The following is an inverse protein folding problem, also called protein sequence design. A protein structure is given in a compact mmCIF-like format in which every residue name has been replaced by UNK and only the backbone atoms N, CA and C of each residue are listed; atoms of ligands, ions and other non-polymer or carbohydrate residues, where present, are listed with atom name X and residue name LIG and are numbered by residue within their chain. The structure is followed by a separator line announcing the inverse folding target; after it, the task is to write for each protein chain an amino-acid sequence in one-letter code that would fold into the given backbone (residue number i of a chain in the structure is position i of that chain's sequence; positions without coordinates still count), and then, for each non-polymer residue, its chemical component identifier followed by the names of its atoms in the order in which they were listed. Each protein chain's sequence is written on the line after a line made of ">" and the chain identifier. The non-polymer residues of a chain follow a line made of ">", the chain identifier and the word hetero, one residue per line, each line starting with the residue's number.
data_IF_036107112558
#
_entry.id   IF_036107112558
#
_cell.length_a   1.000
_cell.length_b   1.000
_cell.length_c   1.000
_cell.angle_alpha   90.00
_cell.angle_beta   90.00
_cell.angle_gamma   90.00
#
_symmetry.space_group_name_H-M   'P 1'
#
loop_
_entity.id
_entity.type
_entity.pdbx_description
1 polymer ?
#
# COMPACT_ATOMS: atom_id res chain seq x y z
N UNK A 1 3.39 35.59 -11.18
CA UNK A 1 3.26 35.95 -12.69
C UNK A 1 1.63 35.89 -12.33
N UNK A 2 0.74 36.84 -13.08
CA UNK A 2 -0.72 36.82 -12.46
C UNK A 2 -1.55 35.75 -13.46
N UNK A 3 -2.33 35.01 -12.66
CA UNK A 3 -3.60 34.31 -13.43
C UNK A 3 -3.82 35.00 -14.45
N UNK A 4 -4.39 36.32 -14.45
CA UNK A 4 -4.94 37.36 -15.44
C UNK A 4 -4.16 36.79 -17.00
N UNK A 5 -2.79 37.40 -16.73
CA UNK A 5 -1.70 37.41 -18.06
C UNK A 5 -1.41 36.07 -18.80
N UNK A 6 -1.71 34.79 -18.12
CA UNK A 6 -1.53 33.85 -18.28
C UNK A 6 -2.98 33.04 -19.41
N UNK A 7 -4.08 33.65 -18.85
CA UNK A 7 -4.93 33.03 -19.27
C UNK A 7 -5.60 34.58 -21.09
N UNK A 8 -4.72 36.01 -20.69
CA UNK A 8 -4.94 36.25 -22.03
C UNK A 8 -4.06 36.00 -23.04
N UNK A 9 -2.95 35.51 -22.49
CA UNK A 9 -1.96 34.73 -23.42
C UNK A 9 -2.42 33.67 -24.27
N UNK A 10 -2.75 32.45 -23.71
CA UNK A 10 -3.19 31.46 -23.53
C UNK A 10 -4.87 32.02 -24.91
N UNK A 11 -5.84 32.86 -24.34
CA UNK A 11 -6.69 33.16 -24.94
C UNK A 11 -5.80 33.93 -26.54
N UNK A 12 -5.21 34.78 -26.53
CA UNK A 12 -4.27 35.28 -27.68
C UNK A 12 -3.97 33.77 -28.73
N UNK A 13 -3.31 33.01 -28.41
CA UNK A 13 -2.49 31.97 -28.99
C UNK A 13 -4.04 30.96 -29.57
N UNK A 14 -4.93 30.77 -28.79
CA UNK A 14 -6.05 30.49 -29.54
C UNK A 14 -7.06 31.31 -30.28
N UNK A 15 -7.05 32.39 -30.23
CA UNK A 15 -7.41 33.62 -31.42
C UNK A 15 -7.03 33.50 -32.28
N UNK A 16 -5.34 33.47 -32.64
CA UNK A 16 -5.14 33.36 -33.63
C UNK A 16 -4.92 31.58 -34.52
N UNK A 17 -5.79 30.55 -34.01
CA UNK A 17 -5.80 29.89 -34.42
C UNK A 17 -6.85 29.65 -35.51
N UNK A 18 -6.65 29.33 -36.45
CA UNK A 18 -7.42 29.21 -37.71
C UNK A 18 -8.76 27.82 -37.39
N UNK A 19 -9.01 27.28 -36.05
CA UNK A 19 -9.47 26.17 -35.58
C UNK A 19 -10.96 27.11 -35.04
N UNK A 20 -10.89 28.12 -34.58
CA UNK A 20 -11.89 28.88 -34.33
C UNK A 20 -12.81 29.77 -34.62
N UNK A 21 -12.92 29.89 -36.31
CA UNK A 21 -13.52 30.49 -37.08
C UNK A 21 -15.06 30.07 -36.92
N UNK A 22 -15.50 29.30 -36.35
CA UNK A 22 -17.11 28.77 -35.94
C UNK A 22 -17.08 28.95 -35.03
N UNK A 23 -18.20 29.22 -34.64
CA UNK A 23 -19.13 29.69 -32.98
C UNK A 23 -19.12 28.57 -31.84
N UNK A 24 -19.79 27.74 -33.08
CA UNK A 24 -19.64 26.37 -32.49
C UNK A 24 -19.02 25.37 -31.43
N UNK A 25 -17.63 25.82 -32.20
CA UNK A 25 -16.07 25.29 -31.51
C UNK A 25 -15.65 26.20 -29.84
N UNK A 26 -15.73 27.59 -30.58
CA UNK A 26 -15.85 28.53 -29.24
C UNK A 26 -16.61 28.22 -27.84
N UNK A 27 -17.70 28.00 -28.67
CA UNK A 27 -18.91 27.69 -27.46
C UNK A 27 -18.04 26.24 -26.60
N UNK A 28 -17.85 25.50 -27.17
CA UNK A 28 -17.44 24.02 -27.08
C UNK A 28 -15.84 24.26 -25.76
N UNK A 29 -15.46 25.38 -26.13
CA UNK A 29 -13.77 25.55 -25.50
C UNK A 29 -14.20 26.22 -24.61
N UNK A 30 -15.31 27.18 -24.60
CA UNK A 30 -15.96 27.89 -23.53
C UNK A 30 -16.33 27.11 -22.63
N UNK A 31 -17.13 26.31 -22.57
CA UNK A 31 -17.67 24.80 -21.83
C UNK A 31 -16.93 24.22 -21.16
N UNK A 32 -15.54 23.64 -21.90
CA UNK A 32 -14.63 22.63 -21.18
C UNK A 32 -13.72 23.76 -20.58
N UNK A 33 -13.66 24.62 -20.44
CA UNK A 33 -12.93 26.05 -19.69
C UNK A 33 -13.65 26.23 -18.33
N UNK A 34 -14.82 26.02 -18.19
CA UNK A 34 -15.75 26.84 -17.12
C UNK A 34 -16.06 25.44 -16.50
N UNK A 35 -16.23 23.97 -16.85
CA UNK A 35 -15.59 23.15 -15.65
C UNK A 35 -14.37 23.22 -15.13
N UNK A 36 -14.50 22.55 -13.23
CA UNK A 36 -13.23 22.91 -13.03
C UNK A 36 -12.54 21.45 -13.50
N UNK A 37 -11.21 22.01 -13.44
CA UNK A 37 -10.07 21.13 -14.58
C UNK A 37 -10.20 20.13 -13.43
N UNK A 38 -10.11 18.90 -14.24
CA UNK A 38 -9.74 17.81 -13.11
C UNK A 38 -8.48 17.69 -12.85
N UNK A 39 -7.89 17.76 -11.36
CA UNK A 39 -6.78 17.59 -10.75
C UNK A 39 -5.62 17.24 -11.77
N UNK A 40 -5.24 16.45 -12.52
CA UNK A 40 -4.15 15.62 -13.49
C UNK A 40 -4.10 17.15 -14.22
N UNK A 41 -4.99 17.80 -14.91
CA UNK A 41 -5.17 18.25 -15.78
C UNK A 41 -4.27 19.95 -15.22
N UNK A 42 -5.14 20.14 -14.64
CA UNK A 42 -4.43 21.64 -13.70
C UNK A 42 -2.20 20.93 -13.08
N UNK A 43 -2.63 20.42 -12.67
CA UNK A 43 -1.41 19.59 -12.50
C UNK A 43 -0.18 19.83 -13.33
N UNK A 44 -0.61 19.16 -15.01
CA UNK A 44 0.36 18.83 -15.80
C UNK A 44 0.32 19.93 -16.72
N UNK A 45 -0.76 21.22 -16.69
CA UNK A 45 -0.64 22.94 -16.83
C UNK A 45 0.24 23.42 -15.62
N UNK A 46 0.54 23.64 -14.69
CA UNK A 46 1.79 23.97 -13.99
C UNK A 46 2.65 23.31 -13.98
N UNK A 47 3.16 22.02 -14.56
CA UNK A 47 4.52 21.70 -14.64
C UNK A 47 4.89 22.13 -16.14
N UNK A 48 4.45 22.52 -17.09
CA UNK A 48 4.61 23.19 -18.12
C UNK A 48 5.00 24.49 -17.92
N UNK A 49 4.19 24.96 -17.36
CA UNK A 49 4.57 26.62 -16.50
C UNK A 49 5.66 27.01 -16.33
N UNK A 50 6.63 25.83 -15.88
CA UNK A 50 7.90 26.55 -15.66
C UNK A 50 7.76 27.32 -13.59
N UNK A 51 6.70 26.88 -13.75
CA UNK A 51 6.61 27.62 -11.63
C UNK A 51 6.49 26.15 -10.89
N UNK A 52 6.58 25.13 -11.61
CA UNK A 52 7.35 23.93 -10.73
C UNK A 52 8.55 24.28 -9.96
N UNK A 53 8.53 24.20 -9.01
CA UNK A 53 9.98 23.59 -8.05
C UNK A 53 11.14 22.90 -8.62
N UNK A 54 12.26 23.80 -8.59
CA UNK A 54 13.32 23.07 -9.14
C UNK A 54 13.44 21.20 -8.37
N UNK A 55 13.62 20.16 -8.80
CA UNK A 55 14.12 19.24 -8.25
C UNK A 55 15.07 19.29 -7.33
N UNK A 56 15.23 18.53 -6.34
CA UNK A 56 16.65 18.24 -5.73
C UNK A 56 17.74 17.52 -6.29
N UNK A 57 18.92 17.62 -6.12
CA UNK A 57 20.53 17.04 -6.78
C UNK A 57 19.60 15.28 -7.00
N UNK A 58 20.15 15.30 -8.32
CA UNK A 58 20.54 14.28 -8.90
C UNK A 58 18.77 13.35 -9.82
N UNK A 59 17.89 14.70 -9.65
CA UNK A 59 16.48 15.23 -9.94
C UNK A 59 15.47 14.05 -8.97
N UNK A 60 15.76 14.41 -7.71
CA UNK A 60 15.19 13.75 -6.62
C UNK A 60 14.02 14.90 -6.31
N UNK A 61 13.04 14.36 -5.93
CA UNK A 61 11.82 15.36 -5.75
C UNK A 61 11.98 15.62 -4.01
N UNK A 62 11.72 17.28 -4.27
CA UNK A 62 11.54 17.75 -2.83
C UNK A 62 10.84 18.39 -2.35
N UNK A 63 9.45 18.16 -3.26
CA UNK A 63 8.34 18.19 -2.46
C UNK A 63 6.72 17.21 -2.81
N UNK A 64 5.96 16.82 -2.17
CA UNK A 64 5.01 15.93 -2.56
C UNK A 64 4.60 16.32 -3.85
N UNK A 65 4.06 16.97 -4.20
CA UNK A 65 3.08 17.61 -5.58
C UNK A 65 4.50 17.47 -6.64
N UNK A 66 5.49 17.16 -6.62
CA UNK A 66 6.35 16.85 -7.81
C UNK A 66 6.64 15.49 -8.58
N UNK A 67 5.71 14.55 -7.24
CA UNK A 67 5.58 13.38 -7.81
C UNK A 67 4.96 13.02 -8.78
N UNK A 68 5.08 12.46 -9.97
CA UNK A 68 4.31 12.41 -10.76
C UNK A 68 3.96 10.43 -10.99
N UNK A 69 4.29 9.74 -9.48
CA UNK A 69 4.13 8.32 -9.49
C UNK A 69 4.55 8.20 -8.21
N UNK A 70 4.40 6.41 -7.39
CA UNK A 70 4.84 6.54 -6.43
C UNK A 70 6.29 6.23 -5.94
N UNK A 71 6.56 5.60 -7.65
CA UNK A 71 8.24 5.43 -7.17
C UNK A 71 9.21 6.59 -7.18
N UNK A 72 8.46 8.11 -7.64
CA UNK A 72 9.20 8.96 -6.94
C UNK A 72 9.44 9.28 -5.78
N UNK A 73 9.26 8.74 -4.80
CA UNK A 73 9.20 8.66 -3.52
C UNK A 73 10.54 7.97 -2.79
N UNK A 74 10.35 6.77 -3.30
CA UNK A 74 11.67 5.64 -2.79
C UNK A 74 13.12 6.04 -3.19
N UNK A 75 13.51 7.44 -4.17
CA UNK A 75 14.85 7.78 -3.77
C UNK A 75 14.52 9.47 -2.79
N UNK A 76 13.67 9.56 -2.50
CA UNK A 76 13.50 10.76 -1.82
C UNK A 76 13.57 10.27 -0.20
N UNK A 77 12.99 9.17 0.23
CA UNK A 77 12.67 8.51 1.16
C UNK A 77 14.32 8.14 1.58
N UNK A 78 15.18 7.39 0.75
CA UNK A 78 16.62 6.89 0.79
C UNK A 78 17.21 8.06 1.45
N UNK A 79 17.03 9.41 0.27
CA UNK A 79 17.76 10.99 0.61
C UNK A 79 17.24 11.11 2.17
N UNK A 80 16.07 11.30 2.82
CA UNK A 80 15.62 11.21 3.96
C UNK A 80 16.27 10.59 5.11
N UNK A 81 16.46 9.30 4.83
CA UNK A 81 17.06 8.30 5.75
C UNK A 81 18.77 8.68 5.35
N UNK A 82 19.35 9.31 4.92
CA UNK A 82 20.54 8.66 4.58
C UNK A 82 21.43 9.12 5.81
N UNK A 83 20.81 9.57 6.87
CA UNK A 83 22.12 9.06 8.47
C UNK A 83 21.02 7.65 9.13
N UNK A 84 20.00 7.10 8.72
CA UNK A 84 20.13 5.94 8.64
C UNK A 84 19.85 4.72 8.04
N UNK A 85 21.01 4.09 7.32
CA UNK A 85 20.50 3.64 6.36
C UNK A 85 20.20 2.06 6.91
N UNK A 86 20.22 1.71 7.97
CA UNK A 86 19.56 0.61 8.35
C UNK A 86 17.89 0.27 8.49
N UNK A 87 17.38 1.93 8.71
CA UNK A 87 16.37 2.06 8.69
C UNK A 87 15.38 1.83 7.53
N UNK A 88 16.02 2.69 5.95
CA UNK A 88 16.05 2.43 4.56
C UNK A 88 16.38 1.13 4.23
N UNK A 89 17.02 0.49 4.80
CA UNK A 89 17.21 -1.02 4.49
C UNK A 89 16.34 -1.80 5.08
N UNK A 90 15.57 -1.62 5.71
CA UNK A 90 13.82 -2.42 6.15
C UNK A 90 13.21 -2.21 5.38
N UNK A 91 12.85 -0.96 4.62
CA UNK A 91 12.41 -0.91 3.40
C UNK A 91 12.67 -1.78 2.16
N UNK A 92 13.94 -1.56 2.07
CA UNK A 92 14.36 -2.36 0.49
C UNK A 92 14.35 -3.84 0.77
N UNK A 93 14.66 -4.29 1.39
CA UNK A 93 14.91 -5.74 2.06
C UNK A 93 13.68 -6.70 1.56
N UNK A 94 13.97 -7.64 1.06
CA UNK A 94 13.57 -8.31 1.06
C UNK A 94 13.72 -10.13 1.95
N UNK A 95 13.54 -11.56 1.59
CA UNK A 95 14.40 -12.44 2.13
C UNK A 95 15.80 -13.08 1.53
N UNK A 96 16.78 -13.45 1.89
CA UNK A 96 17.94 -13.95 1.19
C UNK A 96 18.60 -12.99 0.06
N UNK A 97 18.46 -13.36 -1.15
CA UNK A 97 18.79 -12.32 -2.53
C UNK A 97 17.50 -11.44 -3.30
N UNK A 98 16.55 -11.19 -2.12
CA UNK A 98 15.50 -10.72 -2.57
C UNK A 98 14.78 -10.77 -3.68
N UNK A 99 14.76 -12.39 -4.31
CA UNK A 99 14.37 -13.10 -4.88
C UNK A 99 12.54 -12.91 -5.38
N UNK A 100 12.00 -13.11 -4.13
CA UNK A 100 10.66 -13.04 -3.87
C UNK A 100 9.99 -11.69 -3.91
N UNK A 101 10.88 -10.37 -3.44
CA UNK A 101 10.53 -9.45 -3.78
C UNK A 101 10.69 -8.59 -4.86
N UNK A 102 11.44 -9.45 -5.93
CA UNK A 102 11.66 -8.89 -7.58
C UNK A 102 10.36 -9.57 -7.69
N UNK A 103 10.30 -11.34 -7.76
CA UNK A 103 8.77 -12.04 -8.19
C UNK A 103 7.40 -10.56 -8.11
N UNK A 104 7.35 -10.50 -6.84
CA UNK A 104 6.42 -9.88 -6.93
C UNK A 104 5.95 -8.27 -7.21
N UNK A 105 6.94 -7.77 -8.26
CA UNK A 105 6.56 -6.72 -9.27
C UNK A 105 7.08 -7.60 -10.99
N UNK A 106 7.55 -8.10 -10.76
CA UNK A 106 7.99 -8.71 -12.28
C UNK A 106 6.38 -9.69 -12.56
N UNK A 107 5.65 -10.54 -12.17
CA UNK A 107 4.56 -10.89 -12.37
C UNK A 107 3.02 -10.38 -12.56
N UNK A 108 3.21 -8.48 -12.37
CA UNK A 108 2.02 -7.81 -12.90
C UNK A 108 2.30 -7.68 -14.18
N UNK A 109 3.51 -7.46 -14.95
CA UNK A 109 4.04 -8.20 -16.49
C UNK A 109 3.32 -9.31 -17.21
N UNK A 110 2.72 -10.19 -16.32
CA UNK A 110 2.09 -11.60 -16.57
C UNK A 110 0.62 -11.32 -17.71
N UNK A 111 0.22 -10.14 -17.21
CA UNK A 111 -1.11 -9.47 -17.19
C UNK A 111 -0.91 -8.54 -18.07
N UNK A 112 -2.19 -8.18 -18.88
CA UNK A 112 -2.51 -7.01 -19.79
C UNK A 112 -4.18 -6.84 -19.50
N UNK A 113 -4.16 -5.10 -19.44
CA UNK A 113 -5.55 -4.73 -19.30
C UNK A 113 -6.07 -4.80 -21.11
N UNK A 114 -7.38 -5.41 -20.74
CA UNK A 114 -8.44 -5.22 -21.95
C UNK A 114 -9.03 -4.11 -21.82
N UNK A 115 -8.17 -2.94 -23.21
CA UNK A 115 -9.43 -1.48 -22.78
C UNK A 115 -10.33 -1.49 -23.77
N UNK A 116 -11.67 -0.94 -23.29
CA UNK A 116 -13.04 -0.94 -23.98
C UNK A 116 -13.09 0.54 -24.76
N UNK A 117 -13.72 1.11 -25.67
CA UNK A 117 -13.85 2.40 -25.68
C UNK A 117 -15.36 2.67 -26.25
N UNK A 118 -15.84 3.55 -26.19
CA UNK A 118 -17.40 4.06 -26.44
C UNK A 118 -18.34 3.22 -24.91
N UNK A 119 -17.61 3.66 -24.00
CA UNK A 119 -18.45 3.14 -22.92
C UNK A 119 -18.26 4.44 -21.56
N UNK A 120 -19.42 5.11 -21.66
CA UNK A 120 -19.52 6.37 -20.52
C UNK A 120 -18.57 6.33 -19.49
N UNK A 121 -17.63 6.45 -19.31
CA UNK A 121 -17.04 6.37 -17.65
C UNK A 121 -17.02 7.88 -17.21
N UNK A 122 -17.70 8.72 -17.25
CA UNK A 122 -17.78 9.91 -16.81
C UNK A 122 -18.05 10.00 -15.09
N UNK A 123 -18.59 8.53 -14.90
CA UNK A 123 -18.55 8.67 -13.55
C UNK A 123 -18.48 7.41 -13.34
N UNK A 124 -17.36 6.65 -12.01
CA UNK A 124 -16.65 5.61 -11.56
C UNK A 124 -17.19 5.59 -10.41
N UNK A 125 -17.29 4.00 -9.64
CA UNK A 125 -17.60 4.15 -8.24
C UNK A 125 -16.21 3.24 -8.05
N UNK A 126 -15.55 3.83 -7.12
CA UNK A 126 -14.61 2.70 -6.29
C UNK A 126 -15.07 2.07 -5.40
N UNK A 127 -15.72 1.92 -4.71
CA UNK A 127 -16.43 1.74 -3.42
C UNK A 127 -16.49 0.24 -2.99
N UNK A 128 -16.05 -0.26 -2.64
CA UNK A 128 -15.74 -1.87 -1.91
C UNK A 128 -16.52 -1.93 -0.45
N UNK A 129 -17.48 -2.69 -0.66
CA UNK A 129 -17.84 -3.49 0.85
C UNK A 129 -17.35 -4.53 1.14
N UNK A 130 -16.92 -4.89 2.58
CA UNK A 130 -15.94 -5.54 3.18
C UNK A 130 -16.17 -5.65 4.81
N UNK A 131 -17.01 -7.14 5.31
CA UNK A 131 -17.97 -7.48 6.12
C UNK A 131 -18.72 -6.11 6.71
N UNK A 132 -19.43 -6.06 6.12
CA UNK A 132 -20.54 -4.60 5.81
C UNK A 132 -20.64 -3.48 6.02
N UNK A 133 -19.18 -2.91 5.94
CA UNK A 133 -18.37 -1.70 5.73
C UNK A 133 -18.01 -1.64 5.01
N UNK A 134 -18.76 -0.46 4.08
CA UNK A 134 -18.38 0.47 2.69
C UNK A 134 -17.02 1.35 2.74
N UNK A 135 -16.12 0.97 2.37
CA UNK A 135 -14.67 1.73 2.22
C UNK A 135 -14.52 2.55 0.99
N UNK A 136 -14.32 3.22 0.88
CA UNK A 136 -14.24 4.74 -0.59
C UNK A 136 -13.66 4.05 -1.68
N UNK A 137 -12.26 3.57 -1.21
CA UNK A 137 -11.44 2.97 -1.83
C UNK A 137 -10.99 1.50 -1.98
N UNK A 138 -10.85 0.55 -2.82
CA UNK A 138 -10.62 -1.10 -2.66
C UNK A 138 -8.57 -0.94 -2.33
N UNK A 139 -8.28 0.62 -1.97
CA UNK A 139 -6.96 0.36 -1.46
C UNK A 139 -6.79 0.43 -0.15
N UNK A 140 -6.06 -0.36 0.54
CA UNK A 140 -5.58 -0.16 2.30
C UNK A 140 -4.67 -0.36 2.57
N UNK A 141 -4.12 0.56 3.31
CA UNK A 141 -2.30 0.53 4.20
C UNK A 141 -2.33 -0.70 4.86
N UNK A 142 -1.37 -1.18 4.31
CA UNK A 142 -0.80 -2.99 4.83
C UNK A 142 0.08 -2.16 6.07
N UNK A 143 -0.17 -3.09 7.87
CA UNK A 143 0.29 -3.06 8.92
C UNK A 143 2.22 -3.18 8.68
N UNK A 144 2.28 -1.81 8.63
CA UNK A 144 3.59 -2.11 9.00
C UNK A 144 4.62 -1.37 9.94
N UNK A 145 5.32 -2.23 10.65
CA UNK A 145 5.64 -1.93 11.95
C UNK A 145 6.68 -0.67 11.91
N UNK A 146 6.80 -0.38 13.20
CA UNK A 146 8.01 0.46 13.88
C UNK A 146 8.40 1.72 12.71
N UNK A 147 7.12 2.33 12.38
CA UNK A 147 6.94 3.80 11.39
C UNK A 147 7.77 4.88 12.12
N UNK A 148 8.07 5.08 13.53
CA UNK A 148 9.08 5.89 14.03
C UNK A 148 10.22 5.56 13.42
N UNK A 149 10.80 4.69 12.78
CA UNK A 149 12.15 4.31 12.37
C UNK A 149 12.14 5.60 11.21
N UNK A 150 10.85 5.80 10.15
CA UNK A 150 10.83 6.73 9.23
C UNK A 150 10.60 7.73 9.39
N UNK A 151 9.67 7.96 10.48
CA UNK A 151 9.57 9.11 10.62
C UNK A 151 9.05 9.65 12.54
N UNK A 152 10.33 10.11 13.54
CA UNK A 152 10.00 9.83 14.25
C UNK A 152 8.78 10.70 15.02
N UNK A 153 8.61 11.46 14.45
CA UNK A 153 7.40 12.42 14.62
C UNK A 153 6.23 11.97 14.33
N UNK A 154 5.79 11.95 12.98
CA UNK A 154 4.46 11.67 12.39
C UNK A 154 4.16 9.92 12.21
N UNK A 155 5.06 8.79 12.43
CA UNK A 155 4.31 7.67 12.62
C UNK A 155 3.35 7.16 12.51
N UNK A 156 2.54 6.30 13.02
CA UNK A 156 1.06 5.90 12.45
C UNK A 156 -0.03 6.69 12.67
N UNK A 157 0.09 7.97 13.48
CA UNK A 157 -0.57 8.52 13.65
C UNK A 157 -0.72 10.09 12.08
N UNK A 158 0.88 10.02 11.48
CA UNK A 158 0.46 10.92 10.30
C UNK A 158 -0.01 10.02 9.16
N UNK A 159 0.39 8.34 9.06
CA UNK A 159 -0.43 7.86 8.34
C UNK A 159 -1.80 7.32 8.37
N UNK A 160 -2.44 7.31 9.41
CA UNK A 160 -3.99 7.93 9.81
C UNK A 160 -4.57 8.47 9.63
N UNK A 161 -4.16 9.71 9.72
CA UNK A 161 -4.69 11.61 9.21
C UNK A 161 -4.45 11.52 7.80
N UNK A 162 -3.23 10.75 7.52
CA UNK A 162 -3.18 10.92 5.53
C UNK A 162 -4.60 9.45 4.99
N UNK A 163 -4.49 8.84 5.51
CA UNK A 163 -5.68 7.43 5.50
C UNK A 163 -7.35 8.14 5.45
N UNK A 164 -7.37 8.86 6.46
CA UNK A 164 -9.00 9.65 6.84
C UNK A 164 -8.84 10.46 5.65
N UNK A 165 -8.15 11.66 5.36
CA UNK A 165 -8.33 12.82 4.44
C UNK A 165 -8.25 11.98 2.67
N UNK A 166 -7.96 10.81 2.52
CA UNK A 166 -7.96 10.26 1.28
C UNK A 166 -9.31 9.41 0.89
N UNK A 167 -9.76 8.88 2.12
CA UNK A 167 -10.45 7.77 2.46
C UNK A 167 -10.11 6.68 2.09
N UNK A 168 -8.95 6.06 3.39
CA UNK A 168 -8.35 4.74 2.77
C UNK A 168 -8.32 4.11 4.24
N UNK A 169 -8.89 2.82 3.83
CA UNK A 169 -8.33 2.04 5.77
C UNK A 169 -6.84 1.46 5.97
N UNK A 170 -6.98 1.44 6.70
CA UNK A 170 -5.66 1.16 7.43
C UNK A 170 -6.07 0.18 8.34
N UNK A 171 -4.58 -0.95 8.59
CA UNK A 171 -4.23 -1.80 9.59
C UNK A 171 -3.53 -1.45 10.21
N UNK A 172 -3.26 -1.57 11.63
CA UNK A 172 -2.31 -1.51 12.55
C UNK A 172 -1.84 -2.09 13.22
N UNK A 173 -0.78 -2.36 12.91
CA UNK A 173 0.66 -3.56 13.47
C UNK A 173 0.66 -3.37 14.67
N UNK A 174 0.72 -5.10 15.48
CA UNK A 174 0.88 -4.91 17.05
C UNK A 174 2.66 -4.10 17.58
N UNK A 175 2.98 -4.36 16.76
CA UNK A 175 4.73 -4.28 16.87
C UNK A 175 4.78 -2.08 16.32
N UNK A 176 3.54 -1.68 16.41
CA UNK A 176 3.61 -0.04 15.96
C UNK A 176 3.97 0.73 16.57
N UNK A 177 4.55 2.44 16.94
CA UNK A 177 5.10 3.33 17.87
C UNK A 177 3.77 4.18 17.94
N UNK A 178 2.43 3.66 17.88
CA UNK A 178 1.49 4.47 18.47
C UNK A 178 0.34 3.38 18.32
N UNK A 179 -0.89 3.60 19.52
CA UNK A 179 -1.65 2.91 20.07
C UNK A 179 -2.72 2.44 19.00
N UNK A 180 -3.59 1.46 19.13
CA UNK A 180 -4.94 1.50 18.29
C UNK A 180 -6.12 2.91 18.25
N UNK A 181 -6.37 3.17 19.61
CA UNK A 181 -6.87 3.92 20.54
C UNK A 181 -6.67 5.33 19.72
N UNK A 182 -5.15 5.38 19.64
CA UNK A 182 -4.80 7.17 19.03
C UNK A 182 -4.95 6.84 17.59
N UNK A 183 -4.74 6.06 16.66
CA UNK A 183 -4.59 5.94 14.97
C UNK A 183 -6.26 5.76 15.05
N UNK A 184 -7.12 5.21 15.54
CA UNK A 184 -8.23 5.11 15.13
C UNK A 184 -8.94 6.33 15.42
N UNK A 185 -8.24 7.14 16.69
CA UNK A 185 -8.49 8.72 16.89
C UNK A 185 -8.34 9.37 15.72
N UNK A 186 -6.91 9.31 15.25
CA UNK A 186 -6.40 10.53 14.54
C UNK A 186 -7.43 9.65 13.00
N UNK A 187 -7.32 8.64 12.17
CA UNK A 187 -8.42 8.37 11.46
C UNK A 187 -9.82 8.62 11.02
N UNK A 188 -10.43 8.99 12.57
CA UNK A 188 -11.85 9.60 12.61
C UNK A 188 -12.67 8.04 12.98
N UNK A 189 -12.43 6.96 12.08
CA UNK A 189 -13.02 6.08 12.42
C UNK A 189 -12.64 4.39 12.83
N UNK A 190 -12.38 3.44 12.88
CA UNK A 190 -12.10 2.35 13.70
C UNK A 190 -11.45 1.94 12.26
N UNK A 191 -10.67 1.51 12.89
CA UNK A 191 -9.49 0.75 12.04
C UNK A 191 -8.86 -0.89 12.45
N UNK A 192 -8.59 -1.79 11.38
CA UNK A 192 -8.23 -3.03 11.66
C UNK A 192 -7.39 -3.28 12.24
N UNK A 193 -6.56 -4.07 12.99
CA UNK A 193 -5.53 -4.28 13.95
C UNK A 193 -5.16 -6.02 13.60
N UNK A 194 -3.69 -5.37 13.13
CA UNK A 194 -2.53 -6.71 13.33
C UNK A 194 -2.05 -7.09 14.22
N UNK A 195 -2.65 -8.55 14.34
CA UNK A 195 -1.64 -9.57 15.41
C UNK A 195 -0.64 -10.09 15.41
N UNK A 196 0.46 -10.14 15.91
CA UNK A 196 1.38 -10.84 16.00
C UNK A 196 1.50 -11.66 17.05
N UNK A 197 0.76 -12.69 17.60
CA UNK A 197 0.88 -13.14 19.10
C UNK A 197 1.85 -13.28 19.63
N UNK A 198 2.33 -13.47 21.08
CA UNK A 198 2.96 -13.46 22.19
C UNK A 198 3.16 -15.24 22.47
N UNK A 199 3.90 -15.67 22.87
CA UNK A 199 4.53 -17.07 23.39
C UNK A 199 3.43 -16.88 24.78
N UNK A 200 3.25 -15.47 25.61
CA UNK A 200 2.28 -15.48 26.62
C UNK A 200 0.84 -15.53 25.98
N UNK A 201 -0.36 -16.50 26.17
CA UNK A 201 -1.70 -16.17 25.77
C UNK A 201 -2.07 -15.49 26.55
N UNK A 202 -2.00 -14.88 27.53
CA UNK A 202 -2.70 -13.88 28.55
C UNK A 202 -2.59 -12.68 27.73
N UNK A 203 -1.23 -12.28 27.42
CA UNK A 203 -0.81 -10.63 26.53
C UNK A 203 -1.59 -11.11 25.31
N UNK A 204 -1.34 -12.01 24.73
CA UNK A 204 -2.35 -12.34 23.51
C UNK A 204 -3.62 -11.75 23.61
N UNK A 205 -4.29 -12.85 24.17
CA UNK A 205 -5.75 -12.00 24.45
C UNK A 205 -5.95 -10.94 24.97
N UNK A 206 -4.90 -9.86 25.95
CA UNK A 206 -5.36 -9.16 26.38
C UNK A 206 -5.17 -7.92 24.84
N UNK A 207 -4.23 -8.04 24.42
CA UNK A 207 -4.16 -7.36 23.11
C UNK A 207 -4.95 -7.35 21.77
N UNK A 208 -5.53 -8.36 21.90
CA UNK A 208 -7.71 -8.94 21.55
C UNK A 208 -8.46 -8.11 21.72
N UNK A 209 -8.61 -8.21 23.02
CA UNK A 209 -9.50 -7.57 23.90
C UNK A 209 -9.09 -5.82 23.93
N UNK A 210 -7.78 -5.05 23.92
CA UNK A 210 -7.83 -4.10 23.77
C UNK A 210 -8.04 -3.40 22.31
N UNK A 211 -7.37 -4.19 21.45
CA UNK A 211 -8.43 -3.58 19.86
C UNK A 211 -9.61 -3.64 19.46
N UNK A 212 -10.24 -4.81 20.33
CA UNK A 212 -11.55 -4.79 20.19
C UNK A 212 -12.41 -3.69 20.61
N UNK A 213 -12.34 -3.55 22.17
CA UNK A 213 -12.59 -2.30 23.11
C UNK A 213 -12.42 -1.30 22.55
N UNK A 214 -10.79 -0.77 21.47
CA UNK A 214 -11.06 0.22 20.53
C UNK A 214 -11.69 0.55 19.77
N UNK A 215 -12.48 -0.44 19.06
CA UNK A 215 -13.42 -0.66 18.09
C UNK A 215 -13.04 -1.50 16.57
N UNK A 216 -12.11 -1.72 16.97
CA UNK A 216 -11.42 -2.28 15.48
C UNK A 216 -12.42 -3.90 15.17
N UNK A 217 -13.11 -3.70 14.06
CA UNK A 217 -13.58 -4.78 13.55
C UNK A 217 -13.17 -5.76 13.11
N UNK A 218 -11.95 -6.07 12.70
CA UNK A 218 -11.18 -7.33 12.35
C UNK A 218 -10.05 -7.23 13.14
N UNK A 219 -9.77 -8.70 13.85
CA UNK A 219 -8.11 -8.95 14.06
C UNK A 219 -7.68 -9.78 12.81
N UNK A 220 -6.16 -9.61 12.56
CA UNK A 220 -5.48 -10.07 11.15
C UNK A 220 -4.25 -10.56 12.04
N UNK A 221 -4.63 -11.96 11.83
CA UNK A 221 -3.63 -12.87 12.27
C UNK A 221 -2.29 -12.91 11.22
N UNK A 222 -0.92 -12.75 11.78
CA UNK A 222 -0.21 -13.03 11.06
C UNK A 222 0.72 -13.95 11.21
N UNK A 223 0.73 -15.09 9.95
CA UNK A 223 0.73 -16.47 10.46
C UNK A 223 2.28 -16.79 9.26
N UNK A 224 2.86 -15.65 8.30
CA UNK A 224 4.45 -16.21 7.64
C UNK A 224 5.23 -15.56 8.15
N UNK A 225 5.64 -15.54 9.52
CA UNK A 225 6.73 -14.90 10.19
C UNK A 225 7.25 -16.43 11.20
N UNK A 226 6.71 -17.37 11.04
CA UNK A 226 7.01 -18.94 12.07
C UNK A 226 8.75 -19.38 11.88
N UNK A 227 9.14 -19.24 9.92
CA UNK A 227 9.87 -19.55 9.66
C UNK A 227 11.61 -19.25 10.37
N UNK A 228 11.29 -18.08 10.71
CA UNK A 228 12.64 -16.66 10.74
C UNK A 228 12.67 -16.58 9.22
N UNK A 229 13.66 -15.52 9.15
CA UNK A 229 13.96 -14.97 7.80
C UNK A 229 15.67 -14.29 7.71
N UNK A 230 16.49 -14.34 6.41
CA UNK A 230 17.51 -14.01 6.53
C UNK A 230 17.03 -12.85 5.70
N UNK A 231 17.70 -11.86 6.35
CA UNK A 231 17.46 -10.59 5.44
C UNK A 231 18.80 -9.93 5.11
N UNK A 232 19.16 -10.18 4.17
CA UNK A 232 20.56 -10.05 3.34
C UNK A 232 20.96 -8.20 3.54
N UNK A 233 19.84 -7.84 2.73
CA UNK A 233 20.06 -6.26 2.12
C UNK A 233 19.90 -5.19 3.08
N UNK A 234 18.88 -5.71 4.81
CA UNK A 234 18.99 -4.90 5.62
C UNK A 234 20.30 -5.21 5.99
N UNK A 235 21.05 -6.63 6.20
CA UNK A 235 22.17 -6.45 7.57
C UNK A 235 23.03 -5.86 6.63
N UNK A 236 23.58 -5.81 4.99
CA UNK A 236 24.33 -5.43 4.26
C UNK A 236 24.14 -3.27 5.21
N UNK A 237 23.10 -2.65 4.73
CA UNK A 237 23.02 -1.50 5.34
C UNK A 237 22.78 -0.91 6.66
N UNK A 238 22.95 -1.89 7.64
CA UNK A 238 22.98 -2.37 9.18
C UNK A 238 24.50 -2.19 9.22
N UNK A 239 25.56 -2.64 8.89
CA UNK A 239 26.91 -2.79 8.85
C UNK A 239 27.22 -0.90 8.40
N UNK A 240 27.03 -0.26 7.86
CA UNK A 240 26.78 1.45 7.68
C UNK A 240 26.29 2.04 8.40
N UNK A 241 25.14 1.36 9.66
CA UNK A 241 24.37 2.21 10.41
C UNK A 241 25.45 2.47 11.70
N UNK A 242 25.82 3.54 12.10
CA UNK A 242 26.70 3.43 13.36
C UNK A 242 25.73 3.85 14.70
N UNK A 243 24.68 4.12 14.40
CA UNK A 243 23.49 5.08 15.30
C UNK A 243 23.44 3.81 16.14
N UNK A 244 23.20 4.22 17.38
CA UNK A 244 22.76 3.63 18.69
C UNK A 244 21.13 3.54 17.81
N UNK A 245 20.12 2.53 17.60
CA UNK A 245 19.08 2.52 16.95
C UNK A 245 17.78 2.58 18.01
N UNK A 246 16.91 3.52 18.63
CA UNK A 246 16.38 4.17 20.10
C UNK A 246 14.85 4.69 19.56
N UNK A 247 14.47 4.67 18.18
CA UNK A 247 13.67 5.31 17.84
C UNK A 247 12.11 4.63 17.88
N UNK A 248 12.32 3.44 17.49
CA UNK A 248 10.91 2.33 17.37
C UNK A 248 11.21 1.36 18.41
N UNK A 249 12.47 0.74 18.89
CA UNK A 249 12.62 -0.09 19.90
C UNK A 249 13.91 0.28 21.19
N UNK A 250 13.78 -0.53 22.21
CA UNK A 250 15.00 -0.18 22.79
C UNK A 250 15.58 -1.85 22.88
N UNK A 251 17.10 -0.99 21.94
CA UNK A 251 18.26 -2.48 22.45
C UNK A 251 18.42 -3.31 23.46
N UNK A 252 18.78 -4.72 22.93
CA UNK A 252 18.92 -5.87 23.97
C UNK A 252 18.30 -6.56 23.75
N UNK A 253 17.58 -7.14 25.05
CA UNK A 253 16.93 -8.76 25.54
C UNK A 253 15.77 -8.40 24.66
N UNK A 254 14.73 -9.53 24.66
CA UNK A 254 13.61 -9.18 23.57
C UNK A 254 12.30 -8.38 24.51
N UNK A 255 12.57 -8.64 25.81
CA UNK A 255 11.63 -7.56 26.90
C UNK A 255 11.72 -6.56 26.80
N UNK A 256 13.06 -5.84 25.95
CA UNK A 256 12.83 -4.69 25.39
C UNK A 256 12.58 -4.03 23.99
N UNK A 257 12.69 -5.21 23.17
CA UNK A 257 12.30 -4.73 22.37
C UNK A 257 10.84 -3.96 21.88
N UNK A 258 9.82 -4.85 23.62
CA UNK A 258 8.16 -4.58 23.35
C UNK A 258 8.45 -3.00 24.02
N UNK A 259 9.22 -2.58 24.60
CA UNK A 259 8.92 -1.67 25.68
C UNK A 259 8.75 0.56 25.24
N UNK A 260 9.01 0.10 23.62
CA UNK A 260 8.70 1.21 22.65
C UNK A 260 7.67 0.95 22.13
N UNK A 261 6.49 -0.33 22.41
CA UNK A 261 5.69 -0.82 21.20
C UNK A 261 4.17 -0.51 22.13
N UNK A 262 3.81 1.06 22.55
CA UNK A 262 2.37 1.02 22.85
C UNK A 262 1.10 0.13 23.14
N UNK A 263 0.94 -0.53 22.28
CA UNK A 263 -0.21 -1.54 22.35
C UNK A 263 0.15 -2.82 23.59
N UNK A 264 1.58 -2.84 23.99
CA UNK A 264 1.82 -3.33 25.22
C UNK A 264 1.57 -2.75 27.13
N UNK A 265 1.21 -1.33 26.82
CA UNK A 265 1.32 -0.78 27.91
C UNK A 265 0.46 -0.96 28.95
N UNK A 266 0.86 -1.05 30.08
CA UNK A 266 0.20 -1.74 31.06
C UNK A 266 0.27 -3.26 30.97
N UNK A 267 0.29 -4.44 30.13
CA UNK A 267 0.42 -5.48 30.17
C UNK A 267 1.98 -5.98 31.07
N UNK A 268 1.75 -7.44 31.56
CA UNK A 268 2.78 -7.55 32.27
C UNK A 268 3.98 -8.49 30.64
N UNK A 269 4.44 -8.46 30.46
CA UNK A 269 5.39 -8.76 29.38
C UNK A 269 6.41 -9.67 30.13
N UNK A 270 6.66 -9.58 31.29
CA UNK A 270 8.04 -10.52 32.14
C UNK A 270 8.23 -11.90 31.67
N UNK A 271 7.46 -12.53 31.02
CA UNK A 271 7.25 -14.19 30.64
C UNK A 271 7.59 -14.19 29.24
N UNK A 272 7.20 -12.61 28.17
CA UNK A 272 7.02 -12.94 26.73
C UNK A 272 8.38 -13.15 26.44
N UNK A 273 9.10 -14.03 25.44
CA UNK A 273 10.20 -14.45 25.07
C UNK A 273 9.70 -14.41 23.82
N UNK A 274 8.80 -14.24 22.86
CA UNK A 274 8.48 -14.42 21.21
C UNK A 274 7.27 -13.43 21.15
N UNK A 275 7.83 -13.03 19.71
CA UNK A 275 6.47 -12.15 19.19
C UNK A 275 5.61 -12.59 17.80
N UNK A 276 6.38 -13.72 17.55
CA UNK A 276 6.21 -14.52 16.27
C UNK A 276 5.29 -16.15 16.55
N UNK A 277 5.54 -16.54 17.63
CA UNK A 277 4.50 -17.68 18.15
C UNK A 277 5.16 -18.88 17.32
N UNK A 278 6.63 -19.44 17.30
CA UNK A 278 6.87 -20.48 16.56
C UNK A 278 6.12 -21.67 16.73
N UNK A 279 5.26 -21.51 17.37
CA UNK A 279 3.77 -23.27 17.30
C UNK A 279 2.77 -22.73 17.11
N UNK A 280 2.23 -21.48 16.08
CA UNK A 280 0.95 -21.45 15.61
C UNK A 280 0.93 -22.62 14.75
N UNK A 281 -0.38 -23.58 14.89
CA UNK A 281 -0.90 -24.49 14.21
C UNK A 281 -2.26 -24.14 13.73
N UNK A 282 -2.92 -24.84 13.32
CA UNK A 282 -4.26 -24.96 12.69
C UNK A 282 -5.09 -24.79 14.35
N UNK A 283 -4.55 -25.41 15.40
CA UNK A 283 -5.60 -25.63 17.03
C UNK A 283 -5.17 -24.25 17.45
N UNK A 284 -4.48 -23.20 17.09
CA UNK A 284 -3.88 -22.20 17.82
C UNK A 284 -5.18 -21.11 16.86
N UNK A 285 -5.47 -21.09 15.82
CA UNK A 285 -6.28 -20.51 15.38
C UNK A 285 -7.98 -20.56 15.51
N UNK A 286 -8.20 -21.98 16.27
CA UNK A 286 -9.62 -21.79 16.66
C UNK A 286 -9.23 -21.46 18.20
N UNK A 287 -8.17 -21.87 18.41
CA UNK A 287 -8.28 -20.96 20.19
C UNK A 287 -8.23 -19.44 20.25
N UNK A 288 -7.68 -18.80 19.13
CA UNK A 288 -7.54 -17.71 18.67
C UNK A 288 -9.43 -17.19 18.31
N UNK A 289 -9.93 -17.78 17.31
CA UNK A 289 -11.33 -17.76 16.86
C UNK A 289 -12.14 -17.73 17.93
N UNK A 290 -11.94 -18.77 18.93
CA UNK A 290 -12.70 -18.54 20.49
C UNK A 290 -12.73 -17.44 21.46
N UNK A 291 -12.04 -16.13 21.19
CA UNK A 291 -11.64 -15.55 22.10
C UNK A 291 -11.88 -13.91 20.97
N UNK A 292 -11.61 -14.08 19.85
CA UNK A 292 -12.23 -12.93 19.01
C UNK A 292 -13.52 -13.11 18.92
N UNK A 293 -14.21 -11.67 18.53
CA UNK A 293 -16.07 -11.24 18.45
C UNK A 293 -16.16 -10.93 17.18
N UNK A 294 -14.71 -10.00 17.18
CA UNK A 294 -15.07 -9.65 15.37
C UNK A 294 -14.82 -10.81 14.23
N UNK A 295 -14.44 -9.96 13.35
CA UNK A 295 -13.63 -10.32 12.33
C UNK A 295 -12.42 -11.15 12.44
N UNK A 296 -11.90 -12.48 12.50
CA UNK A 296 -10.94 -13.07 12.48
C UNK A 296 -9.93 -13.30 10.79
N UNK A 297 -9.30 -12.13 10.35
CA UNK A 297 -8.41 -12.57 9.21
C UNK A 297 -7.24 -13.32 9.02
N UNK A 298 -6.68 -13.86 8.75
CA UNK A 298 -5.68 -14.51 8.25
C UNK A 298 -4.86 -13.64 7.07
N UNK A 299 -3.55 -13.36 7.38
CA UNK A 299 -2.54 -13.13 6.83
C UNK A 299 -1.29 -13.68 6.33
N UNK A 300 -0.75 -13.73 5.00
CA UNK A 300 0.33 -14.74 5.08
C UNK A 300 0.00 -15.91 4.31
N UNK A 301 -1.23 -16.17 3.66
CA UNK A 301 -1.63 -17.60 2.64
C UNK A 301 -1.33 -17.41 1.19
N UNK A 302 -0.57 -18.45 1.27
CA UNK A 302 -0.18 -18.30 -0.43
C UNK A 302 -0.59 -19.46 -0.80
N UNK A 303 -1.10 -20.64 -0.25
CA UNK A 303 -1.90 -21.35 -0.67
C UNK A 303 -3.36 -22.01 -1.04
N UNK A 304 -3.93 -22.44 -1.88
CA UNK A 304 -5.45 -22.62 -2.45
C UNK A 304 -5.82 -23.84 -0.83
N UNK A 305 -4.41 -24.97 -1.11
CA UNK A 305 -4.98 -26.05 0.68
C UNK A 305 -5.02 -25.29 1.86
N UNK A 306 -4.42 -24.03 2.20
CA UNK A 306 -4.36 -23.28 3.57
C UNK A 306 -5.05 -22.25 3.54
N UNK A 307 -5.67 -21.79 2.31
CA UNK A 307 -7.31 -21.13 2.29
C UNK A 307 -8.16 -22.09 2.48
N UNK A 308 -8.56 -23.18 1.60
CA UNK A 308 -9.74 -24.03 1.95
C UNK A 308 -9.06 -24.72 3.88
N UNK A 309 -8.36 -24.38 4.20
CA UNK A 309 -8.51 -24.91 5.89
C UNK A 309 -8.67 -23.85 6.69
N UNK A 310 -8.46 -22.88 6.41
CA UNK A 310 -8.68 -21.33 7.00
C UNK A 310 -10.49 -21.00 6.84
N UNK A 311 -11.15 -21.62 5.53
CA UNK A 311 -12.57 -22.09 6.26
C UNK A 311 -12.99 -23.13 7.19
N UNK A 312 -12.76 -24.13 6.92
CA UNK A 312 -12.62 -25.07 7.75
C UNK A 312 -12.43 -24.59 9.37
N UNK A 313 -11.51 -23.51 9.80
CA UNK A 313 -11.23 -22.99 11.07
C UNK A 313 -12.06 -22.10 11.39
N UNK A 314 -13.42 -21.78 10.61
CA UNK A 314 -13.88 -20.42 10.47
C UNK A 314 -13.57 -19.09 10.51
N UNK A 315 -12.69 -18.63 9.64
CA UNK A 315 -11.81 -17.12 9.45
C UNK A 315 -12.74 -16.86 8.27
N UNK A 316 -13.14 -15.03 8.79
CA UNK A 316 -13.86 -14.61 8.39
C UNK A 316 -13.22 -14.09 7.06
N UNK A 317 -12.06 -14.33 6.62
CA UNK A 317 -10.88 -13.36 5.62
C UNK A 317 -9.58 -13.61 5.16
N UNK A 318 -9.14 -13.51 4.48
CA UNK A 318 -7.80 -14.07 3.57
C UNK A 318 -6.77 -13.12 3.16
N UNK A 319 -6.10 -12.59 3.82
CA UNK A 319 -4.77 -11.49 2.84
C UNK A 319 -3.66 -12.38 2.31
N UNK A 320 -3.85 -12.46 0.77
CA UNK A 320 -2.60 -13.24 0.13
C UNK A 320 -1.46 -12.50 0.49
N UNK A 321 -0.41 -12.91 1.19
CA UNK A 321 0.62 -11.75 1.40
C UNK A 321 2.02 -12.52 1.68
N UNK A 322 3.09 -13.09 0.74
CA UNK A 322 4.49 -13.18 1.30
C UNK A 322 5.00 -12.12 2.45
N UNK A 323 4.57 -10.90 2.88
CA UNK A 323 4.81 -10.42 3.63
C UNK A 323 5.67 -8.82 2.70
N UNK A 324 5.45 -9.10 1.79
CA UNK A 324 5.72 -7.99 0.55
C UNK A 324 7.16 -8.88 -0.04
N UNK A 325 7.83 -9.53 0.23
CA UNK A 325 8.67 -10.55 -0.06
C UNK A 325 9.96 -10.83 0.78
N UNK A 326 8.96 -10.59 2.46
CA UNK A 326 9.69 -10.83 3.43
C UNK A 326 9.85 -12.11 4.35
N UNK A 327 8.64 -12.63 4.06
CA UNK A 327 8.31 -13.89 4.34
C UNK A 327 9.24 -14.80 4.14
N UNK A 328 9.40 -15.16 3.39
CA UNK A 328 10.38 -16.37 2.46
C UNK A 328 10.87 -16.06 0.95
N UNK A 329 12.14 -17.11 0.89
CA UNK A 329 12.41 -17.16 -0.29
C UNK A 329 12.47 -17.96 -1.60
N UNK A 330 10.64 -18.45 -1.24
CA UNK A 330 9.86 -19.24 -2.37
C UNK A 330 10.21 -18.74 -4.00
N UNK A 331 10.35 -17.50 -4.40
CA UNK A 331 10.23 -16.43 -5.31
C UNK A 331 8.84 -16.85 -5.93
N UNK A 332 7.60 -17.40 -5.23
CA UNK A 332 6.01 -16.77 -5.61
C UNK A 332 5.74 -15.71 -5.28
N UNK A 333 5.21 -15.10 -6.36
CA UNK A 333 4.78 -13.50 -6.00
C UNK A 333 3.01 -13.91 -5.73
N UNK A 334 2.80 -12.66 -4.56
CA UNK A 334 1.30 -12.78 -4.34
C UNK A 334 -0.02 -12.77 -5.30
N UNK A 335 0.87 -11.84 -6.78
CA UNK A 335 -0.46 -11.87 -7.47
C UNK A 335 -0.31 -13.26 -8.28
N UNK A 336 0.53 -14.43 -8.41
CA UNK A 336 0.55 -15.07 -9.22
C UNK A 336 -0.18 -16.52 -8.51
N UNK A 337 0.05 -16.52 -7.09
CA UNK A 337 -0.88 -17.64 -6.50
C UNK A 337 -2.65 -17.03 -6.23
N UNK A 338 -2.79 -15.75 -6.23
CA UNK A 338 -3.93 -15.22 -6.27
C UNK A 338 -5.04 -15.81 -6.82
N UNK A 339 -5.16 -16.10 -8.07
CA UNK A 339 -6.49 -16.83 -8.43
C UNK A 339 -6.44 -18.36 -8.10
N UNK A 340 -5.63 -18.98 -7.87
CA UNK A 340 -5.45 -20.66 -6.97
C UNK A 340 -6.04 -19.96 -5.27
N UNK A 341 -5.99 -19.03 -4.71
CA UNK A 341 -6.39 -18.83 -3.24
C UNK A 341 -8.22 -18.58 -3.81
N UNK A 342 -7.90 -17.62 -4.54
CA UNK A 342 -9.78 -17.15 -4.89
C UNK A 342 -10.26 -18.53 -5.49
N UNK A 343 -9.87 -18.90 -6.09
CA UNK A 343 -10.74 -20.44 -6.29
C UNK A 343 -11.15 -21.54 -5.08
N UNK A 344 -9.72 -21.37 -4.32
CA UNK A 344 -10.15 -22.43 -3.12
C UNK A 344 -11.53 -21.85 -2.46
N UNK A 345 -11.29 -20.63 -1.92
CA UNK A 345 -12.04 -19.39 -1.42
C UNK A 345 -13.88 -19.55 -1.49
N UNK A 346 -14.15 -20.28 -3.14
CA UNK A 346 -15.39 -19.83 -3.50
C UNK A 346 -15.78 -19.04 -3.04
N UNK A 347 -15.60 -17.60 -3.42
CA UNK A 347 -16.41 -16.72 -2.84
C UNK A 347 -16.87 -16.56 -1.40
N UNK A 348 -16.53 -17.49 -0.40
CA UNK A 348 -17.04 -18.09 0.74
C UNK A 348 -16.61 -16.73 2.28
N UNK A 349 -15.99 -16.15 1.60
CA UNK A 349 -14.91 -15.32 2.52
C UNK A 349 -14.05 -13.98 1.61
N UNK A 350 -14.23 -12.54 2.23
CA UNK A 350 -13.23 -12.17 1.70
C UNK A 350 -11.95 -12.37 1.17
N UNK A 351 -11.77 -12.71 -0.07
CA UNK A 351 -9.93 -12.15 -0.33
C UNK A 351 -9.43 -10.94 -0.54
N UNK A 352 -8.34 -10.42 0.03
CA UNK A 352 -7.56 -9.19 0.10
C UNK A 352 -6.08 -9.48 -0.17
N UNK A 353 -5.52 -8.75 -1.09
CA UNK A 353 -3.74 -9.22 -1.50
C UNK A 353 -3.08 -7.84 -1.15
N UNK A 354 -1.89 -8.37 -0.72
CA UNK A 354 -0.34 -7.27 -0.91
C UNK A 354 0.85 -7.94 -1.63
N UNK A 355 1.61 -7.30 -1.66
CA UNK A 355 3.06 -7.64 -2.60
C UNK A 355 3.10 -7.14 -3.87
N UNK A 356 3.79 -6.45 -3.97
CA UNK A 356 4.58 -5.27 -5.06
C UNK A 356 3.40 -4.29 -5.78
N UNK A 357 2.20 -4.06 -5.55
CA UNK A 357 1.45 -3.10 -5.82
C UNK A 357 2.21 -1.46 -6.02
N UNK A 358 1.95 -1.04 -6.44
CA UNK A 358 2.87 0.41 -7.00
C UNK A 358 1.76 1.57 -7.86
N UNK A 359 0.92 0.75 -9.03
CA UNK A 359 0.46 1.77 -9.44
C UNK A 359 -1.04 0.92 -9.91
N UNK A 360 -1.64 2.12 -10.31
CA UNK A 360 -3.35 2.05 -10.27
C UNK A 360 -3.74 0.64 -10.95
N UNK A 361 -3.16 0.55 -12.24
CA UNK A 361 -2.86 -0.72 -13.34
C UNK A 361 -2.62 -2.08 -12.49
N UNK A 362 -2.14 -2.13 -11.28
CA UNK A 362 -1.61 -3.28 -10.56
C UNK A 362 -2.66 -3.41 -9.51
N UNK A 363 -3.50 -2.18 -8.92
CA UNK A 363 -5.09 -2.25 -8.21
C UNK A 363 -5.62 -3.11 -9.02
N UNK A 364 -5.61 -2.94 -10.38
CA UNK A 364 -6.74 -2.96 -11.28
C UNK A 364 -6.63 -4.75 -11.45
N UNK A 365 -5.18 -4.82 -11.70
CA UNK A 365 -5.12 -6.35 -12.16
C UNK A 365 -5.53 -7.01 -10.75
N UNK A 366 -4.94 -6.88 -9.40
CA UNK A 366 -5.41 -7.80 -8.33
C UNK A 366 -6.94 -7.95 -7.72
N UNK A 367 -7.72 -6.67 -8.56
CA UNK A 367 -9.26 -7.29 -8.06
C UNK A 367 -9.81 -7.59 -9.49
N UNK A 368 -9.20 -7.86 -10.35
CA UNK A 368 -9.65 -8.18 -11.93
C UNK A 368 -9.22 -10.04 -11.95
N UNK A 369 -7.96 -10.39 -10.66
CA UNK A 369 -7.85 -11.89 -10.35
C UNK A 369 -8.77 -12.49 -9.27
N UNK A 370 -9.51 -11.33 -8.70
CA UNK A 370 -10.77 -11.72 -7.84
C UNK A 370 -9.98 -11.60 -6.28
N UNK A 371 -9.38 -10.11 -6.15
CA UNK A 371 -9.45 -9.70 -4.77
C UNK A 371 -10.72 -8.74 -4.56
N UNK A 372 -10.43 -8.60 -3.11
CA UNK A 372 -11.40 -8.04 -3.06
C UNK A 372 -11.29 -6.84 -2.40
N UNK A 373 -9.96 -6.01 -2.18
CA UNK A 373 -9.52 -5.04 -2.01
C UNK A 373 -7.47 -5.58 -1.93
N UNK A 374 -6.93 -4.29 -2.05
CA UNK A 374 -5.52 -4.49 -2.35
C UNK A 374 -4.63 -3.59 -0.95
N UNK A 375 -3.85 -4.04 -0.50
CA UNK A 375 -2.65 -3.29 0.26
C UNK A 375 -1.60 -2.98 -0.32
N UNK A 376 -1.20 -1.66 0.17
CA UNK A 376 0.22 -0.94 -0.09
C UNK A 376 1.13 -1.39 1.36
N UNK A 377 2.26 -1.24 0.96
CA UNK A 377 3.18 -1.01 2.04
C UNK A 377 3.76 -0.16 1.99
N UNK A 378 5.17 -0.48 1.18
CA UNK A 378 6.46 0.09 1.03
C UNK A 378 5.84 1.81 0.39
N UNK A 379 5.27 2.02 -0.95
CA UNK A 379 4.83 3.25 -1.02
C UNK A 379 4.52 4.35 -0.26
N UNK A 380 3.83 3.63 1.04
CA UNK A 380 3.29 4.72 1.99
C UNK A 380 4.13 4.86 2.71
N UNK A 381 5.27 4.09 2.80
CA UNK A 381 6.05 4.20 4.19
C UNK A 381 7.37 5.66 3.41
N UNK A 382 7.45 5.37 2.33
CA UNK A 382 8.50 5.95 1.14
C UNK A 382 7.88 7.46 1.56
N UNK A 383 6.41 7.48 1.52
CA UNK A 383 6.14 8.68 1.32
C UNK A 383 6.62 9.39 2.92
N UNK A 384 5.88 8.20 3.90
CA UNK A 384 6.01 9.05 5.28
C UNK A 384 7.61 9.11 5.26
N UNK A 385 8.35 8.31 5.08
CA UNK A 385 9.99 8.98 5.34
C UNK A 385 10.10 10.61 4.93
N UNK A 386 9.99 10.33 3.50
CA UNK A 386 10.43 11.47 2.80
C UNK A 386 9.35 12.74 3.22
N UNK A 387 8.42 12.93 3.66
CA UNK A 387 7.55 14.16 3.36
C UNK A 387 6.05 14.15 5.00
N UNK A 388 6.22 12.63 5.51
CA UNK A 388 5.71 12.80 6.21
C UNK A 388 3.94 12.69 5.60
N UNK A 389 3.29 12.99 7.17
CA UNK A 389 1.52 12.73 6.67
C UNK A 389 1.09 13.24 4.82
N UNK A 390 1.90 14.13 4.13
CA UNK A 390 1.48 14.83 3.11
C UNK A 390 2.38 14.35 2.03
N UNK A 391 3.30 12.92 2.34
CA UNK A 391 3.92 12.50 1.68
C UNK A 391 3.14 10.95 1.66
N UNK A 392 2.09 10.49 2.53
CA UNK A 392 1.40 9.67 2.58
C UNK A 392 0.37 9.81 1.69
N UNK A 393 -0.40 10.85 2.01
CA UNK A 393 -1.32 11.24 1.33
C UNK A 393 -1.12 11.57 -0.70
N UNK A 394 -0.11 12.25 -1.07
CA UNK A 394 0.03 12.27 -2.43
C UNK A 394 0.47 10.91 -2.84
N UNK A 395 1.36 9.61 -2.18
CA UNK A 395 0.87 8.63 -2.77
C UNK A 395 -0.19 7.98 -2.74
N UNK A 396 -1.18 7.95 -1.62
CA UNK A 396 -2.67 7.31 -2.06
C UNK A 396 -3.25 8.02 -3.26
N UNK A 397 -3.11 9.25 -3.01
CA UNK A 397 -3.95 10.01 -4.28
C UNK A 397 -3.42 9.85 -5.68
N UNK A 398 -1.94 9.20 -5.77
CA UNK A 398 -1.68 9.03 -7.00
C UNK A 398 -2.37 7.44 -7.88
N UNK A 399 -2.10 6.55 -6.61
CA UNK A 399 -2.38 5.60 -6.84
C UNK A 399 -3.93 5.45 -7.11
N UNK A 400 -5.07 6.31 -6.26
CA UNK A 400 -6.23 6.57 -6.58
C UNK A 400 -6.47 6.82 -8.02
N UNK A 401 -5.78 7.77 -8.41
CA UNK A 401 -5.97 9.14 -10.04
C UNK A 401 -5.84 7.77 -10.84
N UNK A 402 -4.80 7.14 -11.06
CA UNK A 402 -4.48 5.64 -11.68
C UNK A 402 -5.11 4.75 -11.74
N UNK A 403 -5.85 4.50 -10.66
CA UNK A 403 -6.72 3.57 -10.70
C UNK A 403 -7.70 3.88 -11.13
N UNK A 404 -8.38 4.66 -10.88
CA UNK A 404 -9.57 5.72 -11.53
C UNK A 404 -9.69 5.32 -13.12
N UNK A 405 -8.18 6.02 -13.66
CA UNK A 405 -8.09 6.15 -14.96
C UNK A 405 -7.75 4.66 -15.97
N UNK A 406 -7.09 3.92 -14.85
CA UNK A 406 -7.37 2.67 -16.11
C UNK A 406 -8.77 1.91 -15.64
N UNK A 407 -9.79 2.23 -14.53
CA UNK A 407 -11.27 2.04 -15.08
C UNK A 407 -12.35 2.55 -15.72
N UNK A 408 -11.13 3.27 -16.02
CA UNK A 408 -12.29 4.46 -17.35
C UNK A 408 -12.21 4.03 -18.62
N UNK A 409 -10.37 3.54 -18.78
CA UNK A 409 -9.72 2.77 -20.02
C UNK A 409 -10.38 1.46 -20.32
N UNK A 410 -10.46 0.56 -19.06
CA UNK A 410 -11.45 -0.78 -19.17
C UNK A 410 -12.67 -0.74 -19.39
N UNK A 411 -13.78 0.64 -19.33
CA UNK A 411 -14.48 0.74 -19.20
C UNK A 411 -15.38 0.02 -18.20
N UNK A 412 -15.30 0.16 -16.96
CA UNK A 412 -15.42 -0.54 -16.07
C UNK A 412 -15.73 0.71 -15.09
N UNK A 413 -17.43 0.82 -14.49
CA UNK A 413 -17.80 1.97 -13.85
C UNK A 413 -17.95 2.00 -12.33
N UNK A 414 -17.87 0.18 -12.13
CA UNK A 414 -17.62 0.40 -10.13
C UNK A 414 -17.03 -0.90 -10.20
N UNK A 415 -16.15 -0.90 -9.20
CA UNK A 415 -15.23 -2.33 -8.58
C UNK A 415 -15.86 -3.62 -8.98
N UNK A 416 -17.15 -3.83 -8.78
CA UNK A 416 -17.57 -5.52 -9.54
C UNK A 416 -17.88 -5.33 -10.60
N UNK A 417 -17.51 -4.93 -11.42
CA UNK A 417 -17.43 -5.11 -12.73
C UNK A 417 -15.93 -5.30 -13.80
N UNK A 418 -14.74 -5.43 -12.47
CA UNK A 418 -13.94 -5.81 -12.67
C UNK A 418 -13.55 -6.92 -12.72
N UNK A 419 -13.57 -7.70 -13.38
CA UNK A 419 -13.18 -9.37 -13.62
C UNK A 419 -12.35 -9.59 -14.40
N UNK A 420 -11.94 -11.00 -14.66
CA UNK A 420 -11.00 -11.72 -15.47
C UNK A 420 -10.37 -11.45 -16.70
N UNK A 421 -12.43 -10.96 -17.48
CA UNK A 421 -12.06 -10.78 -18.32
C UNK A 421 -11.68 -9.65 -19.10
N UNK A 422 -11.69 -8.54 -18.02
CA UNK A 422 -10.95 -7.58 -18.20
C UNK A 422 -9.05 -7.73 -18.25
N UNK A 423 -8.52 -8.83 -18.55
CA UNK A 423 -7.21 -9.20 -18.35
C UNK A 423 -7.61 -10.71 -19.45
N UNK A 424 -5.75 -9.97 -20.51
CA UNK A 424 -5.51 -11.12 -20.98
C UNK A 424 -3.76 -11.43 -20.59
N UNK A 425 -3.89 -12.33 -20.81
CA UNK A 425 -2.06 -12.93 -20.12
C UNK A 425 -1.04 -12.20 -21.35
N UNK A 426 -0.09 -12.08 -20.54
CA UNK A 426 0.94 -11.75 -21.93
C UNK A 426 1.45 -12.83 -22.62
N UNK A 427 0.99 -12.65 -23.94
CA UNK A 427 1.38 -13.87 -24.85
C UNK A 427 2.98 -13.40 -25.80
N UNK A 428 4.03 -12.45 -24.79
CA UNK A 428 5.00 -11.94 -25.58
C UNK A 428 6.14 -12.53 -24.30
N UNK A 429 7.08 -12.88 -24.86
CA UNK A 429 8.81 -13.14 -24.11
C UNK A 429 8.84 -11.38 -23.58
N UNK A 430 9.21 -10.88 -22.12
CA UNK A 430 9.42 -9.87 -21.90
C UNK A 430 10.76 -9.62 -22.76
N UNK A 431 10.73 -9.23 -23.76
CA UNK A 431 11.87 -8.16 -24.60
C UNK A 431 12.05 -7.11 -23.57
N UNK A 432 13.04 -7.02 -22.85
CA UNK A 432 13.39 -6.14 -21.99
C UNK A 432 13.05 -4.80 -22.66
N UNK A 433 12.33 -3.86 -22.28
CA UNK A 433 11.85 -2.74 -22.37
C UNK A 433 13.07 -1.81 -22.22
N UNK A 434 13.98 -2.07 -22.98
CA UNK A 434 14.69 -0.90 -23.41
C UNK A 434 13.78 0.13 -23.62
N UNK A 435 13.43 0.77 -22.89
CA UNK A 435 13.02 2.23 -22.83
C UNK A 435 13.94 3.32 -23.56
N UNK A 436 13.98 3.22 -24.68
CA UNK A 436 14.66 4.94 -25.30
C UNK A 436 13.74 5.82 -24.60
N UNK A 437 14.14 6.15 -23.78
CA UNK A 437 13.91 7.34 -23.21
C UNK A 437 15.11 7.96 -23.15
N UNK A 438 15.55 8.96 -23.93
CA UNK A 438 17.10 9.60 -23.50
C UNK A 438 16.85 10.06 -22.34
N UNK A 439 17.94 10.00 -21.38
CA UNK A 439 17.99 10.06 -20.01
C UNK A 439 17.60 9.59 -18.68
N UNK A 440 16.76 8.50 -18.70
CA UNK A 440 16.42 7.51 -18.46
C UNK A 440 17.10 6.32 -17.88
N UNK A 441 17.82 5.39 -17.42
CA UNK A 441 18.21 4.51 -17.20
C UNK A 441 17.51 4.23 -15.84
N UNK A 442 16.57 3.03 -15.66
CA UNK A 442 15.75 2.71 -14.63
C UNK A 442 17.45 1.63 -14.24
N UNK A 443 18.16 1.97 -13.70
CA UNK A 443 19.05 0.84 -13.06
C UNK A 443 17.95 0.23 -12.52
N UNK A 444 17.42 -0.95 -12.38
CA UNK A 444 17.16 -2.29 -11.59
C UNK A 444 18.35 -2.69 -11.32
N UNK A 445 19.11 -2.19 -10.19
CA UNK A 445 20.01 -1.95 -9.42
C UNK A 445 19.86 -3.48 -9.05
N UNK A 446 21.09 -4.23 -9.31
CA UNK A 446 21.59 -5.52 -9.27
C UNK A 446 22.10 -5.55 -7.50
#
# INVERSE_FOLDING_TARGET
>A
MDRQLARRQFLRFLAGSPLLATPTIAGTIASLLSSAPDKALAQSYDLLRGDAQKLGPDGVIVSPSQALNVFDFEPAAKNALASAPAHFGYLASGVDDDSTLRANREAFSDYTVRVRRLIDARKVDTKVSIFGETWESPIFLCPVSSQAAFNPTERELGVARAARKTGHQMILSTVGNSTIEECGKEHGSPIWYMLYPTDDWNVTQALVKRAEGAGAPAIVLTVDRQGGRNTETLFRMRFQDNRPCAACHTPGAFANEVKRKPMFDGLDVSHVTNLYGTGMTWDYVDRLRGVVKGKLVLKGIMTGEDASEALHHGVDGIIVSNHGGRAEASGQSTLGVLPEVVNAVHGHVPVLVDGGFRRGTDVFKGLALGATAVGVGRPYCWGLAAFGQAGVERVLELQQEEFVTIMRQAGTLNVAAIDSKRLASATRPVQSLQTDVPGRKYDLAD
#
